data_IF_010467351591
#
_entry.id   IF_010467351591
#
_cell.length_a   1.000
_cell.length_b   1.000
_cell.length_c   1.000
_cell.angle_alpha   90.00
_cell.angle_beta   90.00
_cell.angle_gamma   90.00
#
_symmetry.space_group_name_H-M   'P 1'
#
loop_
_entity.id
_entity.type
_entity.pdbx_description
1 polymer ?
#
# COMPACT_ATOMS: atom_id res chain seq x y z
N UNK A 1 12.08 10.52 0.22
CA UNK A 1 10.61 11.02 -1.12
C UNK A 1 10.92 10.14 -2.55
N UNK A 2 9.54 9.19 -2.69
CA UNK A 2 10.41 8.34 -4.52
C UNK A 2 10.04 9.89 -5.69
N UNK A 3 11.25 9.76 -6.66
CA UNK A 3 11.18 10.35 -7.79
C UNK A 3 10.16 9.65 -8.17
N UNK A 4 9.04 10.60 -8.95
CA UNK A 4 8.03 10.75 -9.68
C UNK A 4 8.49 9.83 -10.97
N UNK A 5 8.17 9.29 -11.81
CA UNK A 5 8.35 8.88 -12.85
C UNK A 5 6.94 9.37 -13.90
N UNK A 6 7.77 9.80 -15.30
CA UNK A 6 6.85 10.10 -16.17
C UNK A 6 7.74 9.22 -17.57
N UNK A 7 6.38 8.90 -18.61
CA UNK A 7 6.78 7.97 -19.64
C UNK A 7 6.67 8.89 -20.21
N UNK A 8 7.47 9.48 -21.40
CA UNK A 8 7.21 10.32 -22.91
C UNK A 8 7.31 9.01 -23.95
N UNK A 9 6.39 8.81 -24.67
CA UNK A 9 5.96 8.33 -25.75
C UNK A 9 5.61 9.15 -27.02
N UNK A 10 6.65 9.68 -27.70
CA UNK A 10 6.24 9.96 -28.92
C UNK A 10 7.82 9.99 -30.21
N UNK A 11 7.51 9.68 -31.12
CA UNK A 11 8.23 9.50 -32.54
C UNK A 11 8.93 11.29 -32.80
N UNK A 12 8.09 12.08 -32.57
CA UNK A 12 8.94 13.37 -32.75
C UNK A 12 9.78 13.59 -31.53
N UNK A 13 11.82 13.75 -31.96
CA UNK A 13 12.49 13.66 -30.91
C UNK A 13 12.17 15.83 -30.27
N UNK A 14 12.01 16.56 -31.01
CA UNK A 14 11.32 17.67 -30.39
C UNK A 14 10.62 17.96 -29.37
N UNK A 15 9.52 17.18 -29.67
CA UNK A 15 8.70 17.44 -28.47
C UNK A 15 9.13 16.53 -27.03
N UNK A 16 10.17 15.56 -27.58
CA UNK A 16 10.25 14.90 -26.46
C UNK A 16 11.79 15.66 -25.79
N UNK A 17 12.30 16.69 -26.29
CA UNK A 17 13.40 17.37 -26.22
C UNK A 17 12.90 18.53 -25.46
N UNK A 18 12.02 19.23 -26.31
CA UNK A 18 11.43 20.39 -25.49
C UNK A 18 10.85 20.06 -24.22
N UNK A 19 10.18 18.96 -24.47
CA UNK A 19 9.37 18.99 -22.78
C UNK A 19 10.34 18.23 -21.70
N UNK A 20 11.38 18.03 -21.95
CA UNK A 20 12.10 17.65 -20.87
C UNK A 20 13.11 18.47 -20.16
N UNK A 21 13.37 19.09 -21.57
CA UNK A 21 14.13 20.69 -21.21
C UNK A 21 13.28 21.57 -19.93
N UNK A 22 11.79 21.93 -20.69
CA UNK A 22 11.05 22.69 -19.23
C UNK A 22 11.11 21.67 -18.00
N UNK A 23 10.97 20.86 -18.32
CA UNK A 23 10.83 19.93 -16.48
C UNK A 23 12.47 20.00 -16.06
N UNK A 24 13.26 20.22 -16.38
CA UNK A 24 14.60 20.63 -16.11
C UNK A 24 14.75 21.64 -15.19
N UNK A 25 14.46 23.00 -15.96
CA UNK A 25 14.07 24.02 -15.24
C UNK A 25 13.18 23.74 -14.42
N UNK A 26 12.22 23.01 -13.52
CA UNK A 26 12.14 23.09 -12.36
C UNK A 26 12.54 22.45 -11.16
N UNK A 27 12.63 22.78 -10.33
CA UNK A 27 13.42 22.66 -8.92
C UNK A 27 13.03 21.40 -8.42
N UNK A 28 12.08 20.43 -9.02
CA UNK A 28 11.59 18.80 -8.69
C UNK A 28 11.16 18.20 -10.06
N UNK A 29 12.41 17.76 -10.91
CA UNK A 29 12.22 17.24 -12.26
C UNK A 29 12.28 15.92 -11.73
N UNK A 30 10.35 15.41 -12.45
CA UNK A 30 10.53 14.08 -12.02
C UNK A 30 11.56 13.08 -13.07
N UNK A 31 11.76 11.76 -12.73
CA UNK A 31 12.68 10.57 -13.56
C UNK A 31 11.47 10.20 -14.81
N UNK A 32 12.63 11.19 -15.85
CA UNK A 32 12.01 11.24 -17.65
C UNK A 32 12.35 9.64 -17.94
N UNK A 33 11.88 9.10 -19.02
CA UNK A 33 11.97 7.84 -19.59
C UNK A 33 11.27 8.33 -20.91
N UNK A 34 12.24 8.33 -22.08
CA UNK A 34 11.31 8.75 -23.29
C UNK A 34 11.38 7.32 -24.24
N UNK A 35 10.30 6.97 -24.91
CA UNK A 35 10.31 6.09 -25.74
C UNK A 35 9.91 6.33 -27.24
N UNK A 36 10.19 5.52 -28.20
CA UNK A 36 9.45 5.92 -29.31
C UNK A 36 8.08 4.75 -29.50
N UNK A 37 6.98 5.28 -30.38
CA UNK A 37 5.93 4.40 -30.68
C UNK A 37 6.24 2.96 -31.13
N UNK A 38 7.54 2.32 -31.70
CA UNK A 38 7.98 1.37 -32.34
C UNK A 38 8.17 0.09 -31.27
N UNK A 39 8.61 0.79 -29.92
CA UNK A 39 8.92 -0.17 -28.95
C UNK A 39 7.62 -0.67 -28.21
N UNK A 40 6.45 0.30 -28.38
CA UNK A 40 5.88 0.14 -27.50
C UNK A 40 4.50 -1.11 -28.20
N UNK A 41 4.57 -1.46 -29.39
CA UNK A 41 3.27 -2.13 -29.83
C UNK A 41 3.54 -3.42 -29.52
N UNK A 42 4.85 -3.84 -29.34
CA UNK A 42 4.75 -5.51 -28.79
C UNK A 42 5.11 -6.10 -27.14
N UNK A 43 5.34 -4.63 -26.27
CA UNK A 43 5.11 -4.76 -24.89
C UNK A 43 4.34 -4.07 -24.13
N UNK A 44 4.08 -4.18 -22.88
CA UNK A 44 3.14 -3.43 -22.14
C UNK A 44 4.30 -2.52 -21.48
N UNK A 45 4.01 -1.32 -21.62
CA UNK A 45 4.67 0.04 -20.89
C UNK A 45 5.24 -0.53 -19.42
N UNK A 46 6.46 0.21 -19.13
CA UNK A 46 6.74 -0.01 -17.40
C UNK A 46 5.92 0.62 -16.93
N UNK A 47 5.81 0.30 -15.68
CA UNK A 47 4.94 1.29 -15.18
C UNK A 47 5.24 2.67 -14.58
N UNK A 48 4.65 3.45 -14.80
CA UNK A 48 5.23 4.81 -14.52
C UNK A 48 4.00 5.89 -14.07
N UNK A 49 4.10 6.62 -13.27
CA UNK A 49 3.60 7.37 -12.56
C UNK A 49 2.79 8.49 -13.41
N UNK A 50 3.28 9.12 -14.58
CA UNK A 50 2.75 9.47 -15.73
C UNK A 50 2.81 9.19 -16.88
N UNK A 51 1.86 8.80 -17.87
CA UNK A 51 2.37 8.63 -19.61
C UNK A 51 1.80 10.04 -20.14
N UNK A 52 2.96 10.47 -21.30
CA UNK A 52 2.76 11.47 -21.78
C UNK A 52 2.68 10.86 -23.28
N UNK A 53 2.12 11.07 -24.50
CA UNK A 53 1.98 10.07 -25.47
C UNK A 53 1.95 11.97 -26.50
N UNK A 54 3.30 11.67 -26.75
CA UNK A 54 2.89 13.02 -28.03
C UNK A 54 2.62 12.63 -29.50
N UNK A 55 3.12 13.33 -30.25
CA UNK A 55 2.95 13.29 -31.70
C UNK A 55 3.30 11.58 -32.11
N UNK A 56 2.77 10.85 -32.53
CA UNK A 56 3.30 9.29 -33.21
C UNK A 56 3.46 9.29 -34.65
N UNK A 57 3.44 8.52 -35.31
CA UNK A 57 3.44 7.94 -36.69
C UNK A 57 2.17 7.45 -37.02
N UNK A 58 1.42 8.07 -38.07
CA UNK A 58 -0.15 7.15 -38.35
C UNK A 58 -0.22 6.77 -38.14
N UNK A 59 -1.24 6.07 -37.24
CA UNK A 59 -1.99 4.10 -37.06
C UNK A 59 -1.64 3.54 -35.97
N UNK A 60 -0.19 4.19 -35.34
CA UNK A 60 0.58 3.81 -34.48
C UNK A 60 0.16 4.28 -33.02
N UNK A 61 -0.49 5.08 -33.05
CA UNK A 61 -1.31 5.50 -32.19
C UNK A 61 -2.79 4.45 -31.05
N UNK A 62 -3.37 4.19 -31.72
CA UNK A 62 -4.33 2.68 -31.61
C UNK A 62 -3.62 1.37 -30.43
N UNK A 63 -2.09 1.71 -31.20
CA UNK A 63 -1.13 0.06 -30.05
C UNK A 63 -0.56 1.13 -29.39
N UNK A 64 -0.28 2.05 -29.27
CA UNK A 64 0.57 2.88 -28.02
C UNK A 64 -0.30 2.43 -27.23
N UNK A 65 -1.88 3.26 -27.32
CA UNK A 65 -2.60 3.38 -26.03
C UNK A 65 -2.74 2.15 -25.71
N UNK A 66 -3.16 0.42 -26.14
CA UNK A 66 -2.73 -0.63 -25.77
C UNK A 66 -2.15 -1.38 -24.75
N UNK A 67 -0.85 -0.47 -25.03
CA UNK A 67 0.40 -1.05 -24.06
C UNK A 67 0.36 -0.73 -23.13
N UNK A 68 -0.71 0.75 -22.72
CA UNK A 68 -0.71 1.18 -21.43
C UNK A 68 -1.55 0.66 -20.58
N UNK A 69 -1.22 0.53 -19.28
CA UNK A 69 -2.18 0.27 -17.95
C UNK A 69 -3.63 0.85 -18.16
N UNK A 70 -4.97 0.61 -17.95
CA UNK A 70 -6.25 1.80 -18.00
C UNK A 70 -6.27 2.41 -17.09
N UNK A 71 -5.45 2.03 -15.92
CA UNK A 71 -5.62 2.91 -14.36
C UNK A 71 -4.18 4.06 -14.54
N UNK A 72 -3.32 4.47 -15.65
CA UNK A 72 -2.47 4.79 -15.99
C UNK A 72 -3.05 6.74 -16.20
N UNK A 73 -2.50 7.58 -15.57
CA UNK A 73 -2.74 8.77 -15.92
C UNK A 73 -1.76 9.08 -17.38
N UNK A 74 -2.94 9.31 -18.50
CA UNK A 74 -2.22 9.56 -19.60
C UNK A 74 -2.18 11.38 -19.97
N UNK A 75 -1.55 11.80 -20.46
CA UNK A 75 -1.83 13.02 -21.10
C UNK A 75 -1.49 12.89 -22.52
N UNK A 76 -2.36 12.81 -23.36
CA UNK A 76 -2.59 12.64 -25.12
C UNK A 76 -2.34 14.08 -25.43
N UNK A 77 -1.06 14.16 -26.56
CA UNK A 77 -1.14 15.45 -27.14
C UNK A 77 -0.54 15.22 -28.47
N UNK A 78 -1.36 13.83 -28.88
CA UNK A 78 -1.79 13.72 -30.55
C UNK A 78 -2.96 13.87 -30.74
N UNK A 79 -2.83 14.76 -32.56
CA UNK A 79 -4.23 14.93 -33.14
C UNK A 79 -5.40 13.97 -33.06
N UNK A 80 -6.71 14.16 -32.64
CA UNK A 80 -7.64 13.09 -32.25
C UNK A 80 -8.63 13.89 -32.91
N UNK A 81 -9.96 13.39 -33.21
CA UNK A 81 -11.68 13.30 -33.60
C UNK A 81 -11.97 13.31 -32.25
N UNK A 82 -13.12 14.30 -32.16
CA UNK A 82 -14.15 14.29 -31.20
C UNK A 82 -14.37 12.87 -30.35
N UNK A 83 -14.71 11.75 -31.91
CA UNK A 83 -15.63 10.67 -31.65
C UNK A 83 -14.61 9.75 -31.03
N UNK A 84 -13.24 9.34 -31.51
CA UNK A 84 -12.06 8.74 -30.94
C UNK A 84 -11.62 9.30 -29.61
N UNK A 85 -11.59 10.59 -29.62
CA UNK A 85 -11.12 10.99 -28.08
C UNK A 85 -12.34 10.65 -27.02
N UNK A 86 -13.84 10.59 -27.06
CA UNK A 86 -15.28 10.00 -26.31
C UNK A 86 -14.54 8.05 -26.52
N UNK A 87 -14.40 7.30 -26.92
CA UNK A 87 -13.94 6.40 -26.98
C UNK A 87 -12.65 5.67 -26.13
N UNK A 88 -11.51 6.85 -26.15
CA UNK A 88 -10.70 6.56 -25.44
C UNK A 88 -10.31 7.11 -23.76
N UNK A 89 -11.47 8.22 -23.64
CA UNK A 89 -12.05 8.53 -22.50
C UNK A 89 -12.83 7.62 -21.62
N UNK A 90 -13.79 6.89 -22.41
CA UNK A 90 -14.02 5.78 -21.47
C UNK A 90 -13.20 4.66 -21.22
N UNK A 91 -12.29 4.30 -22.05
CA UNK A 91 -11.37 2.97 -21.30
C UNK A 91 -10.38 4.06 -20.72
N UNK A 92 -9.96 4.59 -20.93
CA UNK A 92 -8.92 5.57 -19.73
C UNK A 92 -9.27 6.67 -19.34
N UNK A 93 -9.61 6.33 -17.97
CA UNK A 93 -10.72 7.40 -17.20
C UNK A 93 -10.02 8.55 -16.43
N UNK A 94 -8.73 8.18 -16.73
CA UNK A 94 -7.61 9.58 -16.31
C UNK A 94 -7.18 10.21 -17.71
N UNK A 95 -7.24 9.83 -18.63
CA UNK A 95 -7.03 10.76 -19.98
C UNK A 95 -6.96 12.00 -20.37
N UNK A 96 -6.01 12.98 -20.33
CA UNK A 96 -6.46 14.17 -20.39
C UNK A 96 -5.63 14.34 -21.58
N UNK A 97 -6.61 15.31 -23.14
CA UNK A 97 -6.33 15.06 -24.18
C UNK A 97 -5.93 17.09 -24.15
N UNK A 98 -4.67 17.30 -24.67
CA UNK A 98 -4.05 18.56 -24.71
C UNK A 98 -3.90 18.90 -26.33
N UNK A 99 -4.52 19.49 -26.95
CA UNK A 99 -4.30 20.10 -28.21
C UNK A 99 -2.78 20.42 -28.31
N UNK A 100 -2.04 20.66 -29.82
CA UNK A 100 -0.74 21.02 -29.62
C UNK A 100 -1.10 22.37 -29.98
N UNK A 101 -1.10 23.53 -29.54
CA UNK A 101 -1.06 24.79 -30.22
C UNK A 101 0.15 25.64 -29.57
N UNK A 102 0.01 27.22 -29.39
CA UNK A 102 1.63 28.02 -29.15
C UNK A 102 1.74 27.77 -27.66
N UNK A 103 0.90 27.51 -26.90
CA UNK A 103 1.29 26.99 -25.49
C UNK A 103 0.94 26.49 -24.58
N UNK A 104 1.03 24.92 -25.53
CA UNK A 104 0.74 23.35 -25.36
C UNK A 104 1.96 22.90 -24.06
N UNK A 105 2.96 23.46 -24.22
CA UNK A 105 4.13 23.10 -23.22
C UNK A 105 3.71 23.59 -21.59
N UNK A 106 3.48 24.68 -21.34
CA UNK A 106 3.31 24.68 -20.22
C UNK A 106 2.29 24.83 -19.66
N UNK A 107 0.67 24.60 -20.45
CA UNK A 107 0.00 23.58 -20.59
C UNK A 107 0.16 22.36 -19.54
N UNK A 108 0.80 21.36 -20.59
CA UNK A 108 1.35 20.31 -20.02
C UNK A 108 1.68 20.32 -19.17
N UNK A 109 2.64 20.81 -18.19
CA UNK A 109 3.39 20.71 -17.19
C UNK A 109 2.39 21.34 -16.18
N UNK A 110 1.41 22.31 -16.39
CA UNK A 110 0.58 22.72 -14.97
C UNK A 110 -0.23 21.28 -14.83
N UNK A 111 -0.61 20.89 -16.14
CA UNK A 111 -1.53 19.43 -16.03
C UNK A 111 -1.21 18.14 -15.59
N UNK A 112 0.37 18.01 -16.10
CA UNK A 112 1.54 16.68 -15.57
C UNK A 112 1.46 16.82 -14.12
N UNK A 113 2.00 18.47 -13.31
CA UNK A 113 2.32 18.83 -12.12
C UNK A 113 1.58 17.97 -11.43
N UNK A 114 -0.36 18.41 -11.89
CA UNK A 114 -1.65 17.80 -11.02
C UNK A 114 -1.98 16.42 -10.78
N UNK A 115 -1.74 16.08 -12.31
CA UNK A 115 -1.70 14.89 -11.97
C UNK A 115 -0.99 14.11 -11.09
N UNK A 116 0.53 13.80 -11.12
CA UNK A 116 1.28 13.19 -10.46
C UNK A 116 1.00 13.55 -9.27
N UNK A 117 0.68 15.15 -8.48
CA UNK A 117 0.23 15.05 -7.25
C UNK A 117 -0.73 14.72 -6.77
N UNK A 118 -1.82 14.55 -7.68
CA UNK A 118 -3.10 13.72 -7.59
C UNK A 118 -2.60 12.03 -7.70
N UNK A 119 -1.72 11.38 -8.11
CA UNK A 119 -1.29 10.20 -7.99
C UNK A 119 -0.74 9.74 -6.77
N UNK A 120 -0.24 10.80 -6.18
CA UNK A 120 0.73 10.04 -4.99
C UNK A 120 -0.26 10.54 -3.95
N UNK A 121 -1.38 11.25 -3.74
CA UNK A 121 -2.38 11.93 -2.98
C UNK A 121 -2.79 10.30 -2.72
N UNK A 122 -3.18 9.89 -3.99
CA UNK A 122 -4.75 8.83 -3.71
C UNK A 122 -3.23 7.17 -3.27
N UNK A 123 -1.96 7.15 -3.97
CA UNK A 123 -1.78 6.46 -3.17
C UNK A 123 -1.33 6.43 -1.99
N UNK A 124 -1.24 7.17 -1.08
CA UNK A 124 -0.77 7.46 0.37
C UNK A 124 -2.06 7.26 0.66
N UNK A 125 -2.80 7.42 0.36
CA UNK A 125 -4.91 7.70 1.39
C UNK A 125 -4.57 5.89 0.90
N UNK A 126 -4.84 4.98 -0.22
CA UNK A 126 -4.91 3.65 -0.11
C UNK A 126 -3.83 2.78 0.75
N UNK A 127 -2.29 3.65 0.70
CA UNK A 127 -1.80 2.86 2.06
C UNK A 127 -2.01 3.21 3.15
N UNK A 128 -3.03 4.18 3.70
CA UNK A 128 -2.91 4.42 4.70
C UNK A 128 -4.64 3.62 5.08
N UNK A 129 -5.43 3.60 4.21
CA UNK A 129 -6.30 2.62 4.34
C UNK A 129 -6.03 1.16 4.68
N UNK A 130 -4.96 0.67 3.88
CA UNK A 130 -4.29 -0.98 4.16
C UNK A 130 -4.19 -0.58 5.26
N UNK A 131 -3.14 -0.07 5.94
CA UNK A 131 -2.54 -0.49 7.01
C UNK A 131 -3.76 -0.04 8.08
N UNK A 132 -4.76 1.04 7.96
CA UNK A 132 -6.09 0.88 9.12
C UNK A 132 -6.37 -0.57 8.76
N UNK A 133 -6.74 -0.74 8.05
CA UNK A 133 -7.21 -2.22 7.92
C UNK A 133 -6.59 -3.39 8.13
N UNK A 134 -5.00 -3.75 8.61
CA UNK A 134 -4.17 -4.05 8.89
C UNK A 134 -4.30 -4.38 10.17
N UNK A 135 -4.53 -2.74 11.12
CA UNK A 135 -4.57 -2.43 12.40
C UNK A 135 -5.33 -3.11 13.08
N UNK A 136 -7.18 -2.89 12.42
CA UNK A 136 -8.00 -3.19 12.86
C UNK A 136 -8.34 -5.04 12.51
N UNK A 137 -7.68 -5.63 12.11
CA UNK A 137 -7.69 -7.11 11.82
C UNK A 137 -6.68 -7.27 13.19
N UNK A 138 -5.19 -6.76 13.52
CA UNK A 138 -4.75 -6.80 14.45
C UNK A 138 -5.41 -6.61 15.92
N UNK A 139 -5.98 -5.56 16.04
CA UNK A 139 -6.66 -5.36 17.03
C UNK A 139 -7.92 -6.46 17.56
N UNK A 140 -8.70 -6.82 17.04
CA UNK A 140 -9.83 -7.65 16.32
C UNK A 140 -8.97 -8.99 16.89
N UNK A 141 -7.99 -9.06 16.43
CA UNK A 141 -7.06 -10.87 16.46
C UNK A 141 -7.08 -10.91 18.67
N UNK A 142 -6.56 -9.79 18.52
CA UNK A 142 -5.67 -9.39 20.17
C UNK A 142 -7.23 -9.57 20.85
N UNK A 143 -8.15 -8.89 20.41
CA UNK A 143 -9.30 -9.05 21.69
C UNK A 143 -9.58 -10.43 21.78
N UNK A 144 -10.02 -11.08 21.08
CA UNK A 144 -10.38 -12.71 20.89
C UNK A 144 -9.10 -13.28 21.36
N UNK A 145 -7.88 -13.14 21.30
CA UNK A 145 -7.33 -13.55 22.42
C UNK A 145 -7.21 -13.71 23.92
N UNK A 146 -7.83 -11.84 23.96
CA UNK A 146 -7.90 -12.14 25.70
C UNK A 146 -9.10 -12.52 26.20
N UNK A 147 -10.06 -12.97 24.85
CA UNK A 147 -11.71 -13.58 25.78
C UNK A 147 -11.22 -15.09 25.81
N UNK A 148 -10.26 -15.77 25.07
CA UNK A 148 -9.92 -17.13 24.91
C UNK A 148 -8.35 -17.19 25.84
N UNK A 149 -7.80 -16.31 26.96
CA UNK A 149 -7.00 -16.43 27.81
C UNK A 149 -7.63 -16.83 29.23
N UNK A 150 -9.04 -16.53 28.97
CA UNK A 150 -9.76 -16.64 30.46
C UNK A 150 -10.52 -18.46 30.44
N UNK A 151 -10.41 -18.39 29.52
CA UNK A 151 -10.91 -19.60 29.29
C UNK A 151 -9.94 -20.95 29.14
N UNK A 152 -8.73 -20.28 28.60
CA UNK A 152 -7.29 -21.75 28.77
C UNK A 152 -7.27 -21.57 30.01
N UNK A 153 -6.98 -20.62 30.69
CA UNK A 153 -6.44 -20.32 32.03
C UNK A 153 -7.45 -20.99 33.00
N UNK A 154 -8.71 -20.84 33.34
CA UNK A 154 -9.51 -21.87 33.92
C UNK A 154 -9.29 -22.84 33.18
N UNK A 155 -9.43 -23.87 32.65
CA UNK A 155 -8.94 -25.38 32.03
C UNK A 155 -7.79 -26.05 32.47
N UNK A 156 -6.73 -25.01 32.27
CA UNK A 156 -5.21 -25.09 32.61
C UNK A 156 -5.68 -25.44 34.27
N UNK A 157 -5.96 -24.82 35.42
CA UNK A 157 -5.71 -24.80 36.25
C UNK A 157 -6.71 -25.96 36.91
N UNK A 158 -7.92 -26.14 36.17
CA UNK A 158 -8.46 -27.51 36.63
C UNK A 158 -7.55 -28.75 36.26
N UNK A 159 -7.57 -28.84 35.00
CA UNK A 159 -6.12 -29.92 34.55
C UNK A 159 -5.33 -30.17 35.65
N UNK A 160 -4.24 -29.11 36.02
CA UNK A 160 -3.21 -29.19 36.91
C UNK A 160 -3.73 -29.81 38.43
N UNK A 161 -5.00 -28.92 39.05
CA UNK A 161 -5.18 -29.70 40.28
C UNK A 161 -5.72 -31.07 40.52
N UNK A 162 -6.42 -31.06 38.96
CA UNK A 162 -6.91 -32.77 39.39
C UNK A 162 -5.32 -33.77 38.71
N UNK A 163 -4.64 -33.25 37.87
CA UNK A 163 -3.42 -33.86 38.19
C UNK A 163 -2.85 -34.36 39.32
N UNK A 164 -2.44 -33.49 39.87
CA UNK A 164 -1.65 -32.82 41.45
C UNK A 164 -2.06 -33.87 42.34
N UNK A 165 -4.01 -34.06 42.71
CA UNK A 165 -4.99 -34.71 43.33
C UNK A 165 -4.52 -36.07 43.01
N UNK A 166 -4.36 -36.30 42.41
CA UNK A 166 -3.81 -38.22 41.48
C UNK A 166 -2.47 -38.47 41.80
N UNK A 167 -1.43 -37.12 42.21
CA UNK A 167 -0.49 -37.50 42.02
C UNK A 167 0.07 -37.76 43.47
N UNK A 168 -0.81 -36.81 44.42
CA UNK A 168 -0.56 -36.81 45.73
C UNK A 168 -1.71 -37.89 46.35
N UNK A 169 -2.59 -38.54 45.84
CA UNK A 169 -3.27 -40.04 46.44
C UNK A 169 -3.29 -40.79 45.24
N UNK A 170 -2.20 -41.29 44.67
CA UNK A 170 -2.13 -42.15 43.49
C UNK A 170 -3.72 -43.83 43.98
N UNK A 171 -3.57 -43.79 44.97
CA UNK A 171 -4.34 -44.82 45.11
C UNK A 171 -4.09 -45.82 44.54
N UNK A 172 -4.72 -46.80 43.65
CA UNK A 172 -4.81 -48.27 43.08
C UNK A 172 -4.02 -48.04 41.62
N UNK A 173 -3.26 -46.61 41.58
CA UNK A 173 -3.28 -46.40 40.10
C UNK A 173 -2.04 -47.53 39.28
N UNK A 174 -1.77 -47.74 38.17
CA UNK A 174 -1.29 -48.40 37.62
C UNK A 174 0.36 -47.63 37.10
N UNK A 175 1.53 -47.98 37.58
CA UNK A 175 2.73 -47.14 37.05
C UNK A 175 2.80 -46.48 35.90
N UNK A 176 1.73 -47.27 34.62
CA UNK A 176 1.62 -46.48 33.54
C UNK A 176 0.44 -45.10 33.87
N UNK A 177 -0.43 -45.39 34.50
CA UNK A 177 -1.10 -44.48 34.33
C UNK A 177 -1.05 -43.16 35.39
N UNK A 178 0.03 -43.14 36.30
CA UNK A 178 1.14 -42.27 37.00
C UNK A 178 2.20 -41.62 36.42
N UNK A 179 2.97 -42.93 35.28
CA UNK A 179 3.41 -41.88 34.23
C UNK A 179 2.46 -40.74 32.97
N UNK A 180 1.54 -41.76 32.69
CA UNK A 180 0.42 -40.30 31.71
C UNK A 180 0.23 -39.56 32.48
N UNK A 181 0.17 -39.38 33.93
CA UNK A 181 -0.51 -38.33 34.71
C UNK A 181 0.12 -37.49 34.94
N UNK A 182 1.42 -37.25 35.03
CA UNK A 182 2.58 -36.81 35.50
C UNK A 182 3.35 -35.87 33.77
N UNK A 183 3.24 -36.70 32.80
CA UNK A 183 2.86 -35.96 31.33
C UNK A 183 2.44 -34.89 31.46
N UNK A 184 0.67 -35.40 31.67
CA UNK A 184 -0.30 -34.03 31.27
C UNK A 184 0.05 -33.13 32.41
N UNK A 185 0.61 -33.56 33.30
CA UNK A 185 0.47 -32.02 34.28
C UNK A 185 1.77 -31.00 33.71
N UNK A 186 2.78 -31.64 33.39
CA UNK A 186 3.99 -31.11 32.61
C UNK A 186 3.65 -30.66 31.24
N UNK A 187 2.99 -31.11 30.54
CA UNK A 187 2.51 -30.53 29.72
C UNK A 187 1.70 -29.10 29.83
N UNK A 188 0.44 -29.13 30.76
CA UNK A 188 -0.21 -28.27 31.20
C UNK A 188 0.49 -27.09 31.47
N UNK A 189 1.42 -27.22 32.79
CA UNK A 189 2.38 -26.26 32.78
C UNK A 189 3.32 -25.63 32.16
N UNK A 190 4.04 -26.30 30.66
CA UNK A 190 3.92 -25.80 29.33
C UNK A 190 3.30 -24.67 28.79
N UNK A 191 1.94 -25.16 28.70
CA UNK A 191 1.06 -24.53 28.35
C UNK A 191 0.76 -23.07 29.33
N UNK A 192 0.92 -23.43 30.44
CA UNK A 192 0.47 -22.16 31.01
C UNK A 192 1.29 -21.00 31.33
N UNK A 193 2.73 -21.42 31.18
CA UNK A 193 4.44 -20.78 30.99
C UNK A 193 3.88 -19.76 29.89
N UNK A 194 3.45 -20.50 28.28
CA UNK A 194 2.87 -19.89 26.97
C UNK A 194 1.80 -18.73 27.28
N UNK A 195 0.73 -18.84 28.32
CA UNK A 195 -0.17 -18.41 28.29
C UNK A 195 0.24 -17.09 28.92
N UNK A 196 1.34 -17.07 29.96
CA UNK A 196 1.23 -16.17 30.43
C UNK A 196 2.81 -15.22 30.32
N UNK A 197 3.82 -15.89 29.19
CA UNK A 197 4.64 -15.03 28.08
C UNK A 197 3.28 -14.26 27.13
N UNK A 198 2.86 -14.72 26.57
CA UNK A 198 1.48 -14.30 25.79
C UNK A 198 0.95 -12.50 26.04
N UNK A 199 0.76 -13.08 27.85
CA UNK A 199 0.31 -12.36 28.58
C UNK A 199 0.68 -10.89 28.60
N UNK A 200 2.37 -11.10 28.82
CA UNK A 200 3.21 -9.73 28.90
C UNK A 200 3.28 -9.33 27.85
N UNK A 201 3.83 -9.87 26.89
CA UNK A 201 3.88 -9.50 25.33
C UNK A 201 2.47 -8.33 25.10
N UNK A 202 0.83 -8.84 25.44
CA UNK A 202 -0.44 -8.15 24.90
C UNK A 202 -0.07 -7.01 25.75
N UNK A 203 0.81 -6.41 27.02
CA UNK A 203 0.45 -5.73 28.08
C UNK A 203 1.39 -4.51 27.46
N UNK A 204 2.70 -4.96 27.25
CA UNK A 204 3.49 -4.35 26.36
C UNK A 204 3.17 -3.91 25.04
N UNK A 205 2.57 -4.63 24.35
CA UNK A 205 1.77 -3.57 22.98
C UNK A 205 0.76 -2.39 23.43
N UNK A 206 -0.08 -3.09 24.22
CA UNK A 206 -0.94 -1.88 24.67
C UNK A 206 -0.52 -0.76 24.97
N UNK A 207 0.36 -1.03 25.75
CA UNK A 207 1.64 0.23 26.78
C UNK A 207 1.98 1.01 25.77
N UNK A 208 2.98 0.52 24.67
CA UNK A 208 3.28 1.08 23.18
C UNK A 208 2.19 2.01 22.93
N UNK A 209 1.24 1.12 22.09
CA UNK A 209 -0.01 1.69 20.92
C UNK A 209 -0.27 2.77 22.35
N UNK A 210 -0.99 2.99 23.64
CA UNK A 210 -0.87 4.26 24.19
C UNK A 210 -0.15 5.46 24.19
N UNK A 211 1.33 4.93 24.30
CA UNK A 211 2.31 5.45 24.37
C UNK A 211 2.77 6.55 23.24
N UNK A 212 2.01 5.77 21.88
CA UNK A 212 2.51 6.49 20.52
C UNK A 212 1.01 7.25 20.45
N UNK A 213 0.15 7.08 21.04
CA UNK A 213 -1.46 7.88 20.67
C UNK A 213 -0.97 9.08 21.88
N UNK A 214 -0.74 9.08 22.57
CA UNK A 214 -0.12 10.22 23.98
C UNK A 214 0.62 11.37 22.67
N UNK A 215 1.81 10.86 22.25
CA UNK A 215 2.63 11.60 21.63
C UNK A 215 2.04 11.94 19.96
N UNK A 216 0.59 11.74 19.46
CA UNK A 216 0.04 12.15 18.72
C UNK A 216 -0.98 13.44 19.03
N UNK A 217 -1.35 12.90 20.38
CA UNK A 217 -2.19 13.75 20.72
C UNK A 217 -1.32 15.30 21.83
N UNK A 218 -0.21 15.20 21.74
CA UNK A 218 0.75 16.16 22.24
C UNK A 218 1.34 17.25 21.58
N UNK A 219 1.58 16.95 19.91
CA UNK A 219 2.08 18.08 18.93
C UNK A 219 1.08 19.17 18.92
N UNK A 220 1.13 20.33 19.36
CA UNK A 220 0.67 21.54 19.48
C UNK A 220 0.10 21.62 17.84
N UNK A 221 -0.90 22.18 17.54
CA UNK A 221 -0.95 22.75 16.48
C UNK A 221 -0.01 23.93 16.58
N UNK A 222 0.98 24.66 15.05
CA UNK A 222 1.26 25.62 15.06
C UNK A 222 0.42 26.61 14.84
N UNK A 223 0.93 27.86 16.28
CA UNK A 223 -0.18 28.98 15.55
C UNK A 223 0.35 29.71 14.45
N UNK A 224 -1.01 29.68 13.57
CA UNK A 224 -1.26 30.60 12.19
C UNK A 224 -0.20 32.00 12.76
N UNK A 225 0.68 32.08 11.74
CA UNK A 225 0.96 33.55 12.09
C UNK A 225 0.28 34.59 10.54
N UNK A 226 -0.96 35.13 11.48
CA UNK A 226 -0.95 36.29 10.83
C UNK A 226 0.21 37.86 10.61
N UNK A 227 0.11 37.37 9.28
CA UNK A 227 0.50 38.92 8.53
C UNK A 227 0.76 38.78 7.28
#
# INVERSE_FOLDING_TARGET
MRNASVLILSDEPEFARLLTACWQAERQAPGITVLSSQICNDREAPPHDLVVVGPVLEGRLPGVLRSLEPAAAVILCAPVDSRELGQLRSRYPRLVHIPLREDWAQTLLLVAGESLRRGEALRLAKQAERRAASNENHATLGRYMMDMKHSVNNALTSMLGNAELLLLEPGQLSTQSLAQIKTIHSMALRINEIMQRFSSLSSEMKEAENASQAETEAEPASPGTSR
#
